data_IF_315163815987
#
_entry.id   IF_315163815987
#
_cell.length_a   1.000
_cell.length_b   1.000
_cell.length_c   1.000
_cell.angle_alpha   90.00
_cell.angle_beta   90.00
_cell.angle_gamma   90.00
#
_symmetry.space_group_name_H-M   'P 1'
#
loop_
_entity.id
_entity.type
_entity.pdbx_description
1 polymer ?
#
# COMPACT_ATOMS: atom_id res chain seq x y z
N UNK A 1 18.25 -5.01 -21.38
CA UNK A 1 18.98 -5.13 -20.06
C UNK A 1 17.57 -5.04 -19.04
N UNK A 2 17.93 -6.44 -18.22
CA UNK A 2 16.64 -6.66 -16.95
C UNK A 2 17.58 -5.43 -15.98
N UNK A 3 16.47 -5.23 -15.34
CA UNK A 3 17.31 -3.88 -14.35
C UNK A 3 17.64 -4.77 -12.86
N UNK A 4 18.66 -4.67 -12.57
CA UNK A 4 19.42 -5.03 -11.80
C UNK A 4 18.90 -5.36 -10.30
N UNK A 5 18.16 -5.78 -9.52
CA UNK A 5 18.85 -5.97 -8.04
C UNK A 5 20.33 -6.09 -7.33
N UNK A 6 19.97 -5.55 -6.20
CA UNK A 6 18.78 -5.58 -5.39
C UNK A 6 18.74 -3.66 -5.10
N UNK A 7 17.54 -3.65 -5.32
CA UNK A 7 17.01 -2.04 -4.90
C UNK A 7 17.66 -1.95 -3.51
N UNK A 8 17.97 -0.71 -2.98
CA UNK A 8 18.73 -0.62 -1.87
C UNK A 8 17.47 -0.45 -0.68
N UNK A 9 17.72 -1.28 0.33
CA UNK A 9 16.71 -1.07 1.36
C UNK A 9 16.38 -0.05 2.25
N UNK A 10 16.01 0.79 1.64
CA UNK A 10 15.79 2.06 1.46
C UNK A 10 14.16 2.11 1.87
N UNK A 11 13.62 0.90 1.17
CA UNK A 11 12.04 1.24 1.64
C UNK A 11 11.22 0.14 2.64
N UNK A 12 12.35 -0.95 2.87
CA UNK A 12 11.86 -2.35 4.02
C UNK A 12 11.81 -1.72 5.35
N UNK A 13 11.50 -1.71 5.94
CA UNK A 13 12.05 -1.65 7.39
C UNK A 13 11.69 -2.85 8.86
N UNK A 14 12.16 -2.92 9.40
CA UNK A 14 12.01 -3.79 10.59
C UNK A 14 10.61 -3.91 11.41
N UNK A 15 10.03 -5.11 11.60
CA UNK A 15 8.71 -5.48 12.49
C UNK A 15 8.23 -4.99 13.42
N UNK A 16 9.69 -3.94 14.48
CA UNK A 16 9.54 -3.22 15.24
C UNK A 16 9.26 -1.90 15.26
N UNK A 17 9.22 -1.19 13.99
CA UNK A 17 9.01 -0.02 13.62
C UNK A 17 7.24 -0.06 13.21
N UNK A 18 6.79 -1.43 13.32
CA UNK A 18 5.31 -1.30 12.68
C UNK A 18 4.17 -0.80 13.46
N UNK A 19 4.01 -0.14 14.33
CA UNK A 19 2.94 0.60 15.33
C UNK A 19 3.09 2.22 15.05
N UNK A 20 4.19 2.51 15.22
CA UNK A 20 4.64 3.96 14.79
C UNK A 20 4.08 4.63 13.18
N UNK A 21 4.42 3.22 11.85
CA UNK A 21 4.44 3.49 10.91
C UNK A 21 3.20 3.35 10.75
N UNK A 22 2.30 2.35 11.14
CA UNK A 22 0.68 2.52 11.08
C UNK A 22 -0.37 3.36 11.98
N UNK A 23 0.13 3.98 12.87
CA UNK A 23 -0.29 5.15 13.79
C UNK A 23 -0.12 6.26 12.59
N UNK A 24 0.93 6.62 11.71
CA UNK A 24 0.68 7.70 11.05
C UNK A 24 0.17 7.74 10.10
N UNK A 25 -0.80 6.78 9.42
CA UNK A 25 -1.74 6.59 8.54
C UNK A 25 -3.34 6.49 9.19
N UNK A 26 -3.23 6.18 10.70
CA UNK A 26 -4.35 6.72 11.38
C UNK A 26 -4.65 7.75 11.38
N UNK A 27 -3.68 8.63 11.40
CA UNK A 27 -3.37 10.01 11.81
C UNK A 27 -3.95 10.84 10.31
N UNK A 28 -3.40 10.32 9.07
CA UNK A 28 -3.94 10.71 8.10
C UNK A 28 -5.08 10.71 6.97
N UNK A 29 -5.82 9.29 8.09
CA UNK A 29 -7.09 8.81 7.63
C UNK A 29 -8.69 9.77 8.47
N UNK A 30 -8.17 9.89 9.55
CA UNK A 30 -8.73 11.01 10.62
C UNK A 30 -8.37 12.18 10.26
N UNK A 31 -7.80 12.64 9.42
CA UNK A 31 -7.55 13.82 9.01
C UNK A 31 -7.88 14.07 7.34
N UNK A 32 -9.06 13.31 6.71
CA UNK A 32 -9.40 13.47 6.02
C UNK A 32 -11.21 13.47 6.29
N UNK A 33 -12.01 13.77 7.61
CA UNK A 33 -13.08 13.91 8.20
C UNK A 33 -13.05 15.50 8.50
N UNK A 34 -11.53 16.25 8.36
CA UNK A 34 -11.89 17.73 8.57
C UNK A 34 -10.61 18.31 7.84
N UNK A 35 -10.49 18.77 6.74
CA UNK A 35 -9.91 19.85 6.03
C UNK A 35 -8.10 20.21 6.30
N UNK A 36 -7.33 19.34 5.80
CA UNK A 36 -6.04 19.05 5.48
C UNK A 36 -6.19 19.30 4.26
N UNK A 37 -5.62 20.62 3.60
CA UNK A 37 -5.24 20.97 2.57
C UNK A 37 -3.90 20.67 2.40
N UNK A 38 -4.00 19.43 1.90
CA UNK A 38 -2.41 18.57 1.35
C UNK A 38 -2.55 17.20 1.09
N UNK A 39 -3.47 16.80 2.35
CA UNK A 39 -3.47 15.57 2.38
C UNK A 39 -4.26 14.46 1.58
N UNK A 40 -3.50 13.60 0.45
CA UNK A 40 -4.59 13.00 -0.20
C UNK A 40 -5.41 11.73 0.28
N UNK A 41 -6.54 11.63 -0.22
CA UNK A 41 -7.61 10.38 -0.04
C UNK A 41 -6.32 9.67 0.46
N UNK A 42 -6.78 8.88 2.09
CA UNK A 42 -5.73 8.00 2.68
C UNK A 42 -7.11 6.53 3.17
N UNK A 43 -6.63 5.50 3.13
CA UNK A 43 -7.28 4.37 3.07
C UNK A 43 -6.89 3.10 4.00
N UNK A 44 -7.07 2.66 4.91
CA UNK A 44 -6.26 1.47 5.60
C UNK A 44 -6.74 0.31 4.36
N UNK A 45 -5.68 -0.98 4.37
CA UNK A 45 -6.40 -2.18 3.86
C UNK A 45 -5.72 -3.30 4.84
N UNK A 46 -6.11 -4.74 4.48
CA UNK A 46 -6.06 -5.76 4.77
C UNK A 46 -5.84 -6.97 3.60
N UNK A 47 -5.09 -7.56 3.63
CA UNK A 47 -5.04 -9.08 2.54
C UNK A 47 -4.60 -9.93 3.85
N UNK A 48 -5.50 -11.19 3.35
CA UNK A 48 -5.13 -12.40 4.58
C UNK A 48 -4.70 -13.38 2.93
N UNK A 49 -3.41 -13.88 3.73
CA UNK A 49 -2.68 -14.68 3.07
C UNK A 49 -3.21 -15.78 2.37
N UNK A 50 -3.83 -16.26 3.45
CA UNK A 50 -4.49 -17.96 3.51
C UNK A 50 -5.89 -18.04 2.26
N UNK A 51 -6.35 -17.10 2.26
CA UNK A 51 -7.73 -17.12 1.66
C UNK A 51 -7.52 -16.13 0.02
N UNK A 52 -6.33 -14.89 0.62
CA UNK A 52 -6.03 -13.66 -0.49
C UNK A 52 -7.16 -12.75 -0.44
N UNK A 53 -8.08 -12.67 0.23
CA UNK A 53 -9.08 -12.09 0.83
C UNK A 53 -8.59 -10.44 0.86
N UNK A 54 -9.16 -8.73 0.26
CA UNK A 54 -8.60 -7.91 0.11
C UNK A 54 -9.84 -7.29 0.75
N UNK A 55 -9.75 -6.58 1.62
CA UNK A 55 -10.07 -5.26 2.17
C UNK A 55 -10.06 -4.28 2.32
N UNK A 56 -10.75 -3.64 1.61
CA UNK A 56 -10.04 -1.94 2.05
C UNK A 56 -11.44 -0.96 2.51
N UNK A 57 -10.54 0.05 3.23
CA UNK A 57 -11.43 0.91 3.39
C UNK A 57 -12.49 1.55 2.33
N UNK A 58 -13.31 2.42 1.89
CA UNK A 58 -13.98 3.65 1.33
C UNK A 58 -12.71 4.67 0.69
N UNK A 59 -11.54 4.86 1.24
CA UNK A 59 -10.40 6.02 0.72
C UNK A 59 -9.70 5.08 -0.37
N UNK A 60 -9.29 4.15 -0.08
CA UNK A 60 -8.87 2.84 -1.00
C UNK A 60 -9.36 2.47 -2.14
N UNK A 61 -10.89 2.56 -2.36
CA UNK A 61 -11.91 1.80 -2.87
C UNK A 61 -12.05 3.76 -4.32
N UNK A 62 -11.97 4.68 -3.59
CA UNK A 62 -11.82 6.05 -4.06
C UNK A 62 -10.54 5.98 -4.66
N UNK A 63 -9.68 6.33 -4.23
CA UNK A 63 -8.17 5.93 -4.95
C UNK A 63 -7.80 5.52 -5.61
N UNK A 64 -8.72 4.23 -5.59
CA UNK A 64 -8.23 3.10 -6.89
C UNK A 64 -9.81 3.75 -8.40
N UNK A 65 -10.78 4.87 -8.28
CA UNK A 65 -11.59 4.90 -9.07
C UNK A 65 -12.64 3.90 -8.60
N UNK A 66 -13.09 3.37 -7.91
CA UNK A 66 -14.21 1.76 -7.80
C UNK A 66 -15.03 2.19 -7.07
N UNK A 67 -16.52 1.61 -7.40
CA UNK A 67 -17.74 1.74 -6.73
C UNK A 67 -17.47 1.51 -5.05
N UNK A 68 -17.81 2.24 -4.39
CA UNK A 68 -18.01 2.28 -2.83
C UNK A 68 -17.97 0.43 -2.52
N UNK A 69 -19.36 -0.13 -3.24
CA UNK A 69 -19.63 -1.35 -2.74
C UNK A 69 -18.93 -2.65 -3.62
N UNK A 70 -18.19 -1.97 -4.63
CA UNK A 70 -17.21 -3.18 -5.65
C UNK A 70 -16.34 -3.99 -4.73
N UNK A 71 -16.20 -5.50 -4.76
CA UNK A 71 -15.63 -6.29 -4.08
C UNK A 71 -13.86 -6.01 -4.25
N UNK A 72 -13.06 -5.93 -3.75
CA UNK A 72 -11.53 -5.87 -4.02
C UNK A 72 -11.24 -6.93 -4.37
N UNK A 73 -10.80 -6.82 -5.60
CA UNK A 73 -10.19 -8.00 -6.05
C UNK A 73 -8.88 -7.91 -6.09
N UNK A 74 -7.81 -8.79 -6.38
CA UNK A 74 -6.65 -8.45 -6.22
C UNK A 74 -5.43 -8.28 -8.12
N UNK A 75 -6.40 -8.94 -8.99
CA UNK A 75 -6.04 -8.99 -9.86
C UNK A 75 -6.42 -7.65 -10.57
N UNK A 76 -7.71 -7.01 -10.78
CA UNK A 76 -8.18 -5.98 -10.84
C UNK A 76 -7.38 -4.98 -10.17
N UNK A 77 -6.99 -4.72 -8.72
CA UNK A 77 -6.37 -3.52 -8.35
C UNK A 77 -4.76 -3.99 -9.15
N UNK A 78 -4.14 -4.92 -9.57
CA UNK A 78 -2.70 -4.93 -10.14
C UNK A 78 -2.69 -4.22 -11.41
N UNK A 79 -3.83 -4.36 -11.75
CA UNK A 79 -4.32 -3.80 -13.65
C UNK A 79 -3.83 -2.30 -13.26
N UNK A 80 -4.35 -1.81 -12.04
CA UNK A 80 -4.08 0.04 -11.70
C UNK A 80 -3.43 0.57 -11.63
N UNK A 81 -2.37 -0.55 -11.26
CA UNK A 81 -0.49 -0.19 -11.28
C UNK A 81 0.13 0.10 -12.43
N UNK A 82 1.06 1.31 -13.25
CA UNK A 82 1.87 1.18 -13.75
C UNK A 82 2.82 0.39 -13.59
N UNK A 83 3.32 -0.45 -15.01
CA UNK A 83 4.59 -2.02 -15.12
C UNK A 83 5.26 -1.52 -13.79
N UNK A 84 6.31 -0.57 -13.87
CA UNK A 84 7.56 -0.90 -12.99
C UNK A 84 6.95 -0.72 -11.87
N UNK A 85 5.84 0.36 -11.46
CA UNK A 85 5.53 0.19 -9.80
C UNK A 85 4.83 -1.26 -9.35
N UNK A 86 4.01 -1.61 -10.40
CA UNK A 86 3.41 -2.87 -10.01
C UNK A 86 4.92 -3.77 -9.94
N UNK A 87 5.82 -3.91 -10.56
CA UNK A 87 6.96 -4.64 -10.30
C UNK A 87 7.65 -4.57 -8.85
N UNK A 88 8.53 -3.48 -8.87
CA UNK A 88 8.64 -2.79 -7.86
C UNK A 88 7.59 -3.34 -6.23
N UNK A 89 6.08 -2.93 -6.29
CA UNK A 89 5.72 -3.65 -5.26
C UNK A 89 5.33 -4.99 -5.03
N UNK A 90 5.32 -5.46 -5.81
CA UNK A 90 5.18 -7.12 -5.89
C UNK A 90 6.75 -7.81 -5.56
N UNK A 91 7.83 -7.23 -5.63
CA UNK A 91 9.03 -7.65 -5.35
C UNK A 91 9.06 -7.53 -3.48
N UNK A 92 8.70 -5.71 -3.30
CA UNK A 92 8.52 -5.80 -1.70
C UNK A 92 7.68 -6.21 -1.24
N UNK A 93 6.54 -6.94 -1.49
CA UNK A 93 5.68 -7.53 -1.03
C UNK A 93 6.29 -9.01 -0.53
N UNK A 94 6.44 -9.68 -1.79
CA UNK A 94 7.51 -10.93 -1.08
C UNK A 94 8.53 -10.92 -0.31
N UNK A 95 9.24 -9.81 -0.73
CA UNK A 95 10.26 -9.70 0.89
C UNK A 95 9.72 -9.54 2.08
N UNK A 96 8.69 -8.85 2.35
CA UNK A 96 8.11 -8.72 3.33
C UNK A 96 7.54 -10.01 4.20
N UNK A 97 6.93 -10.74 3.42
CA UNK A 97 6.38 -12.16 3.75
C UNK A 97 7.63 -12.72 4.27
N UNK A 98 8.68 -12.92 2.91
CA UNK A 98 9.98 -13.91 3.16
C UNK A 98 10.84 -13.38 4.65
N UNK A 99 10.37 -12.18 5.00
CA UNK A 99 12.02 -11.46 5.55
C UNK A 99 10.87 -11.21 7.26
N UNK A 100 9.56 -11.11 7.11
CA UNK A 100 8.95 -10.39 8.49
C UNK A 100 9.36 -8.64 8.30
N UNK A 101 9.31 -8.85 7.35
CA UNK A 101 9.56 -6.79 6.77
C UNK A 101 8.63 -5.81 6.98
N UNK A 102 8.18 -5.00 6.97
CA UNK A 102 7.25 -3.70 7.00
C UNK A 102 8.08 -3.32 5.36
N UNK A 103 7.01 -2.50 4.49
CA UNK A 103 7.54 -1.82 4.07
C UNK A 103 6.58 -0.10 3.01
N UNK A 104 7.35 0.49 2.41
CA UNK A 104 7.03 1.87 2.24
C UNK A 104 7.79 2.52 1.05
N UNK A 105 6.58 2.39 0.01
CA UNK A 105 6.77 2.51 -1.48
C UNK A 105 5.79 3.57 -2.32
N UNK A 106 6.09 4.83 -2.99
CA UNK A 106 5.15 5.42 -4.00
C UNK A 106 5.18 4.86 -5.14
N UNK A 107 3.80 4.53 -5.18
CA UNK A 107 3.93 3.63 -6.91
C UNK A 107 2.75 4.89 -7.61
N UNK A 108 3.24 4.80 -8.83
CA UNK A 108 2.26 5.21 -9.97
C UNK A 108 1.23 4.63 -10.43
N UNK A 109 -0.27 4.87 -10.54
CA UNK A 109 -1.56 4.46 -10.81
C UNK A 109 -1.82 4.97 -11.89
N UNK A 110 -2.50 3.88 -12.83
CA UNK A 110 -3.03 3.99 -14.56
C UNK A 110 -4.40 4.72 -14.28
N UNK A 111 -4.33 6.27 -14.15
CA UNK A 111 -5.62 6.93 -14.25
C UNK A 111 -5.27 7.98 -15.67
N UNK A 112 -6.17 8.97 -15.76
CA UNK A 112 -6.83 9.78 -16.54
C UNK A 112 -5.69 11.25 -16.11
N UNK A 113 -4.47 10.56 -15.88
CA UNK A 113 -3.33 11.43 -15.33
C UNK A 113 -2.42 10.64 -14.80
N UNK A 114 -1.02 10.99 -14.42
CA UNK A 114 -0.45 10.13 -13.29
C UNK A 114 -0.47 10.82 -12.44
N UNK A 115 -1.04 9.47 -11.43
CA UNK A 115 -1.68 9.47 -9.62
C UNK A 115 -0.93 8.81 -9.08
N UNK A 116 0.10 9.40 -7.85
CA UNK A 116 0.88 8.80 -7.31
C UNK A 116 0.12 8.39 -5.72
N UNK A 117 0.42 6.85 -5.39
CA UNK A 117 0.58 7.04 -4.03
C UNK A 117 1.43 6.35 -3.18
N UNK A 118 1.21 6.72 -2.23
CA UNK A 118 2.14 6.08 -1.41
C UNK A 118 1.61 4.89 -0.69
N UNK A 119 2.03 3.38 -0.90
CA UNK A 119 1.63 2.36 0.06
C UNK A 119 3.01 1.94 0.97
N UNK A 120 1.99 2.13 2.57
CA UNK A 120 2.85 1.69 3.51
C UNK A 120 2.04 -0.17 3.63
N UNK A 121 3.33 -1.26 4.07
CA UNK A 121 2.35 -2.43 4.43
C UNK A 121 3.28 -3.11 5.31
N UNK A 122 3.11 -3.65 5.98
CA UNK A 122 3.32 -4.48 7.70
C UNK A 122 2.53 -6.24 7.14
N UNK A 123 4.01 -7.17 7.86
CA UNK A 123 3.23 -8.29 8.07
C UNK A 123 2.36 -8.40 9.24
N UNK A 124 0.91 -9.39 9.23
CA UNK A 124 0.43 -9.67 10.21
C UNK A 124 0.96 -11.47 10.78
N UNK A 125 1.46 -11.27 12.13
CA UNK A 125 2.47 -12.56 12.07
C UNK A 125 1.60 -13.32 13.77
N UNK A 126 1.27 -14.20 13.48
CA UNK A 126 0.89 -15.19 14.26
C UNK A 126 1.90 -16.57 14.37
N UNK A 127 2.10 -17.15 15.42
CA UNK A 127 3.00 -18.49 15.49
C UNK A 127 3.87 -18.08 14.75
N UNK A 128 4.94 -17.31 14.66
CA UNK A 128 6.06 -17.18 14.03
C UNK A 128 5.95 -17.00 12.38
N UNK A 129 4.67 -17.06 11.57
CA UNK A 129 4.02 -17.08 10.57
C UNK A 129 3.67 -16.03 10.36
N UNK A 130 3.86 -15.48 8.48
CA UNK A 130 2.86 -14.42 8.15
C UNK A 130 1.77 -14.93 7.60
N UNK A 131 0.37 -14.59 8.65
CA UNK A 131 -0.96 -14.95 7.71
C UNK A 131 -1.09 -13.25 6.49
N UNK A 132 -0.92 -12.41 7.24
CA UNK A 132 -1.95 -11.37 5.95
C UNK A 132 -0.69 -10.27 6.30
N UNK A 133 -1.32 -8.97 5.21
CA UNK A 133 -0.40 -8.23 5.70
C UNK A 133 -1.60 -6.74 5.54
N UNK A 134 -1.14 -5.49 6.42
CA UNK A 134 -1.82 -4.52 6.52
C UNK A 134 -1.36 -3.60 6.29
N UNK A 135 -1.65 -2.20 6.06
CA UNK A 135 -1.37 -1.17 6.32
C UNK A 135 -2.57 0.22 5.36
N UNK A 136 -1.19 1.07 5.03
CA UNK A 136 -2.47 2.10 4.25
C UNK A 136 -1.68 2.36 2.86
N UNK A 137 -2.71 3.31 2.22
CA UNK A 137 -2.83 3.96 1.21
C UNK A 137 -3.23 5.04 0.99
N UNK A 138 -2.59 6.08 0.35
CA UNK A 138 -2.35 7.76 0.48
C UNK A 138 -2.16 8.16 -0.79
N UNK A 139 -2.90 8.92 -1.16
CA UNK A 139 -2.90 10.07 -2.59
C UNK A 139 -1.57 10.93 -1.80
N UNK A 140 -0.62 10.81 -2.79
CA UNK A 140 0.11 11.68 -3.06
C UNK A 140 0.87 12.41 -4.04
N UNK A 141 -0.05 12.42 -4.93
CA UNK A 141 0.06 12.90 -5.96
C UNK A 141 0.77 14.89 -6.01
N UNK A 142 0.00 15.39 -4.60
CA UNK A 142 0.89 16.70 -5.08
C UNK A 142 2.46 16.75 -4.32
N UNK A 143 2.67 15.47 -4.57
CA UNK A 143 4.49 16.08 -3.80
C UNK A 143 5.11 15.61 -5.32
N UNK A 144 4.73 14.74 -6.66
CA UNK A 144 5.31 14.65 -7.71
C UNK A 144 5.06 15.59 -9.16
N UNK A 145 4.43 17.06 -8.50
CA UNK A 145 4.67 18.22 -9.52
C UNK A 145 5.62 18.93 -10.14
#
# INVERSE_FOLDING_TARGET
MAPQEPFPLHHSWPLYERDARLDLGLLLDSATDGVAAGAGTTGHWHCDLASGQLTWAPGVRELFGMAPDAAADRTHALWRYEELSRAAMERLRAHAIRHCRGFTIDVALRDAGVRWMRLVAAPIVTDRRVIGLCGWKTDVSALYR
#
